data_IF_254127161683
#
_entry.id   IF_254127161683
#
_cell.length_a   1.000
_cell.length_b   1.000
_cell.length_c   1.000
_cell.angle_alpha   90.00
_cell.angle_beta   90.00
_cell.angle_gamma   90.00
#
_symmetry.space_group_name_H-M   'P 1'
#
loop_
_entity.id
_entity.type
_entity.pdbx_description
1 polymer ?
#
# COMPACT_ATOMS: atom_id res chain seq x y z
N UNK A 1 -21.23 -10.92 32.31
CA UNK A 1 -20.76 -12.02 31.46
C UNK A 1 -19.16 -12.15 31.54
N UNK A 2 -18.72 -13.34 31.61
CA UNK A 2 -16.99 -13.57 31.59
C UNK A 2 -16.38 -12.99 30.14
N UNK A 3 -15.97 -12.99 29.91
CA UNK A 3 -15.05 -12.49 29.10
C UNK A 3 -14.13 -13.85 28.59
N UNK A 4 -14.72 -14.74 27.98
CA UNK A 4 -14.44 -15.75 26.91
C UNK A 4 -13.66 -15.78 25.74
N UNK A 5 -13.06 -14.49 25.40
CA UNK A 5 -12.39 -14.40 24.29
C UNK A 5 -11.10 -14.79 24.93
N UNK A 6 -10.68 -16.02 23.59
CA UNK A 6 -9.23 -16.66 23.90
C UNK A 6 -8.31 -15.45 24.41
N UNK A 7 -7.20 -15.86 25.10
CA UNK A 7 -6.12 -15.28 25.77
C UNK A 7 -5.04 -15.23 24.86
N UNK A 8 -5.14 -14.46 23.68
CA UNK A 8 -3.88 -14.64 22.37
C UNK A 8 -2.44 -14.25 23.48
N UNK A 9 -1.19 -14.89 23.12
CA UNK A 9 -0.14 -14.65 23.43
C UNK A 9 -0.26 -12.86 23.07
N UNK A 10 0.63 -12.14 24.20
CA UNK A 10 0.72 -10.80 23.64
C UNK A 10 1.89 -10.72 22.49
N UNK A 11 1.01 -10.32 20.77
CA UNK A 11 1.79 -10.75 20.06
C UNK A 11 2.82 -8.92 20.27
N UNK A 12 3.81 -9.33 19.81
CA UNK A 12 4.62 -7.94 19.68
C UNK A 12 4.31 -7.42 18.07
N UNK A 13 3.33 -6.35 17.37
CA UNK A 13 3.27 -6.22 16.57
C UNK A 13 4.41 -5.51 15.59
N UNK A 14 5.40 -4.92 16.44
CA UNK A 14 6.84 -4.62 15.49
C UNK A 14 7.67 -6.01 15.39
N UNK A 15 7.63 -7.18 15.69
CA UNK A 15 8.17 -8.36 15.18
C UNK A 15 7.42 -9.78 14.92
N UNK A 16 6.54 -10.01 15.55
CA UNK A 16 5.53 -11.20 15.11
C UNK A 16 4.63 -11.00 14.13
N UNK A 17 4.24 -12.23 13.99
CA UNK A 17 3.29 -12.46 12.91
C UNK A 17 2.57 -13.29 13.37
N UNK A 18 0.77 -13.00 13.85
CA UNK A 18 0.36 -14.01 14.35
C UNK A 18 -0.96 -14.24 13.16
N UNK A 19 -1.40 -16.16 12.78
CA UNK A 19 -1.50 -16.29 11.65
C UNK A 19 -3.12 -16.17 11.81
N UNK A 20 -3.54 -16.35 13.15
CA UNK A 20 -4.86 -16.45 13.13
C UNK A 20 -5.87 -15.59 13.62
N UNK A 21 -5.64 -14.04 12.79
CA UNK A 21 -6.69 -13.38 12.17
C UNK A 21 -6.10 -12.56 10.89
N UNK A 22 -6.22 -12.79 10.00
CA UNK A 22 -4.57 -12.29 9.02
C UNK A 22 -4.34 -11.06 8.18
N UNK A 23 -5.65 -9.85 8.10
CA UNK A 23 -6.01 -9.17 7.12
C UNK A 23 -4.95 -7.99 7.42
N UNK A 24 -4.63 -7.30 8.21
CA UNK A 24 -4.55 -5.88 8.39
C UNK A 24 -2.83 -5.47 8.78
N UNK A 25 -1.72 -6.27 9.12
CA UNK A 25 -1.00 -5.98 9.92
C UNK A 25 -0.20 -5.09 8.78
N UNK A 26 -0.40 -3.90 8.33
CA UNK A 26 0.75 -2.86 7.72
C UNK A 26 1.96 -3.17 8.77
N UNK A 27 2.91 -3.60 8.30
CA UNK A 27 4.21 -3.55 8.53
C UNK A 27 4.74 -1.74 8.74
N UNK A 28 5.08 -1.49 9.75
CA UNK A 28 5.88 -0.12 9.58
C UNK A 28 7.25 0.07 8.56
N UNK A 29 7.36 -0.80 7.62
CA UNK A 29 8.17 -0.86 6.31
C UNK A 29 8.14 0.38 5.56
N UNK A 30 9.62 0.28 5.30
CA UNK A 30 9.84 1.48 4.23
C UNK A 30 9.48 1.69 3.27
N UNK A 31 8.57 1.52 2.80
CA UNK A 31 7.93 0.82 1.39
C UNK A 31 7.31 2.71 0.95
N UNK A 32 7.69 3.08 0.13
CA UNK A 32 7.40 4.75 -0.28
C UNK A 32 6.29 5.09 -1.43
N UNK A 33 6.40 3.51 -1.90
CA UNK A 33 5.13 3.36 -3.19
C UNK A 33 4.89 2.01 -3.62
N UNK A 34 3.37 2.03 -3.79
CA UNK A 34 2.94 0.29 -3.80
C UNK A 34 1.87 0.68 -5.06
N UNK A 35 1.65 -0.28 -6.20
CA UNK A 35 0.71 -0.33 -7.37
C UNK A 35 0.19 -1.47 -7.06
N UNK A 36 -1.19 -1.14 -7.20
CA UNK A 36 -2.49 -2.50 -7.32
C UNK A 36 -2.52 -2.29 -8.93
N UNK A 37 -2.42 -4.19 -9.51
CA UNK A 37 -2.97 -4.20 -10.80
C UNK A 37 -3.55 -5.73 -10.98
N UNK A 38 -4.79 -5.42 -11.59
CA UNK A 38 -5.70 -6.29 -11.41
C UNK A 38 -6.54 -7.34 -10.53
N UNK A 39 -6.29 -6.07 -9.36
CA UNK A 39 -6.99 -6.62 -8.06
C UNK A 39 -8.45 -6.35 -8.13
N UNK A 40 -9.41 -7.23 -7.99
CA UNK A 40 -10.63 -6.70 -7.28
C UNK A 40 -10.95 -5.84 -7.10
N UNK A 41 -11.88 -4.81 -6.91
CA UNK A 41 -12.08 -3.62 -6.55
C UNK A 41 -12.39 -3.74 -5.40
N UNK A 42 -13.40 -4.97 -4.65
CA UNK A 42 -13.76 -4.61 -3.60
C UNK A 42 -12.17 -5.29 -2.43
N UNK A 43 -11.42 -5.84 -2.99
CA UNK A 43 -10.28 -6.32 -2.35
C UNK A 43 -9.36 -5.33 -2.28
N UNK A 44 -9.00 -4.23 -3.30
CA UNK A 44 -8.64 -3.43 -3.87
C UNK A 44 -8.89 -2.29 -2.61
N UNK A 45 -9.83 -1.77 -2.18
CA UNK A 45 -10.39 -1.10 -1.59
C UNK A 45 -10.21 -0.90 -0.16
N UNK A 46 -10.10 -2.20 0.53
CA UNK A 46 -10.15 -2.72 1.58
C UNK A 46 -8.82 -2.70 1.97
N UNK A 47 -7.40 -3.11 0.99
CA UNK A 47 -6.17 -2.79 1.00
C UNK A 47 -5.72 -1.71 1.08
N UNK A 48 -6.85 -0.66 0.30
CA UNK A 48 -6.07 0.95 0.50
C UNK A 48 -6.36 1.43 2.04
N UNK A 49 -7.54 1.33 2.52
CA UNK A 49 -7.88 1.80 3.37
C UNK A 49 -7.04 1.45 4.91
N UNK A 50 -6.69 0.14 4.66
CA UNK A 50 -5.83 -0.54 5.61
C UNK A 50 -4.20 0.34 5.26
N UNK A 51 -3.85 0.53 4.10
CA UNK A 51 -2.80 1.35 3.50
C UNK A 51 -2.35 2.62 4.44
N UNK A 52 -3.71 3.31 3.72
CA UNK A 52 -3.88 4.64 4.24
C UNK A 52 -3.56 5.36 5.60
N UNK A 53 -4.34 3.94 5.97
CA UNK A 53 -4.25 3.73 8.06
C UNK A 53 -2.96 3.53 8.70
N UNK A 54 -2.21 2.99 7.67
CA UNK A 54 -1.38 2.36 8.71
C UNK A 54 0.14 2.94 8.37
N UNK A 55 -0.23 3.71 7.02
CA UNK A 55 1.94 4.13 6.77
C UNK A 55 1.51 5.13 5.47
N UNK A 56 2.69 5.80 5.74
CA UNK A 56 2.96 6.88 4.33
C UNK A 56 3.07 6.56 3.02
N UNK A 57 2.68 5.30 2.42
CA UNK A 57 2.63 4.75 1.60
C UNK A 57 2.48 5.96 -0.17
N UNK A 58 3.05 5.91 -0.96
CA UNK A 58 2.02 6.24 -1.96
C UNK A 58 1.57 4.69 -2.74
N UNK A 59 0.33 5.42 -2.94
CA UNK A 59 -0.61 4.34 -3.49
C UNK A 59 -1.17 4.86 -4.58
N UNK A 60 -1.11 3.94 -5.66
CA UNK A 60 -1.24 3.77 -6.63
C UNK A 60 -2.48 2.10 -7.34
N UNK A 61 -3.61 2.60 -7.63
CA UNK A 61 -4.58 1.64 -8.16
C UNK A 61 -4.64 1.40 -9.86
N UNK A 62 -4.42 0.69 -10.52
CA UNK A 62 -4.67 0.30 -12.11
C UNK A 62 -5.76 -0.20 -12.34
N UNK A 63 -7.56 -0.15 -12.16
CA UNK A 63 -8.61 -0.41 -12.01
C UNK A 63 -9.30 -0.90 -14.16
N UNK A 64 -9.42 -1.77 -14.05
CA UNK A 64 -9.97 -2.07 -15.85
C UNK A 64 -11.63 -1.41 -15.86
N UNK A 65 -11.75 -0.44 -14.70
CA UNK A 65 -13.16 -0.28 -14.44
C UNK A 65 -13.11 1.08 -13.92
N UNK A 66 -13.77 1.64 -12.64
CA UNK A 66 -13.97 2.82 -12.12
C UNK A 66 -13.51 3.43 -11.42
N UNK A 67 -11.89 2.80 -11.28
CA UNK A 67 -11.03 2.85 -10.33
C UNK A 67 -10.97 2.86 -9.05
N UNK A 68 -10.02 3.57 -8.14
CA UNK A 68 -10.23 3.39 -6.37
C UNK A 68 -10.25 4.92 -5.92
N UNK A 69 -11.19 5.38 -6.10
CA UNK A 69 -11.16 6.40 -4.44
C UNK A 69 -10.32 6.47 -3.66
N UNK A 70 -9.87 5.89 -2.87
CA UNK A 70 -8.77 5.72 -1.59
C UNK A 70 -7.20 5.43 -2.22
N UNK A 71 -7.04 5.55 -3.43
CA UNK A 71 -5.87 5.57 -3.92
C UNK A 71 -5.09 6.86 -4.22
N UNK A 72 -3.85 7.44 -3.88
CA UNK A 72 -3.51 8.60 -3.89
C UNK A 72 -3.19 8.72 -5.68
N UNK A 73 -3.16 7.90 -6.20
CA UNK A 73 -3.59 7.58 -7.82
C UNK A 73 -4.32 6.42 -8.42
N UNK A 74 -5.11 7.02 -9.17
CA UNK A 74 -6.60 5.91 -9.67
C UNK A 74 -6.62 5.95 -11.24
N UNK A 75 -6.12 5.08 -11.79
CA UNK A 75 -6.33 4.92 -13.49
C UNK A 75 -7.79 3.90 -13.77
N UNK A 76 -8.47 4.52 -14.59
CA UNK A 76 -9.84 4.01 -14.65
C UNK A 76 -9.29 3.40 -16.27
N UNK A 77 -10.42 2.13 -16.98
CA UNK A 77 -10.34 1.80 -17.75
C UNK A 77 -8.71 1.28 -18.19
N UNK A 78 -7.63 0.76 -16.92
CA UNK A 78 -6.54 0.02 -17.55
C UNK A 78 -6.71 -1.12 -17.92
N UNK A 79 -6.73 -0.91 -19.19
CA UNK A 79 -6.67 -2.03 -20.55
C UNK A 79 -5.17 -2.57 -20.61
N UNK A 80 -4.55 -3.76 -21.03
CA UNK A 80 -2.88 -4.31 -20.66
C UNK A 80 -2.03 -3.28 -21.88
N UNK A 81 -2.71 -2.83 -22.91
CA UNK A 81 -1.77 -2.00 -23.51
C UNK A 81 -1.31 -0.70 -22.82
N UNK A 82 -2.26 -0.31 -21.92
CA UNK A 82 -2.17 0.93 -20.87
C UNK A 82 -1.11 0.24 -19.78
N UNK A 83 -1.17 -0.42 -19.68
CA UNK A 83 0.09 -1.06 -18.36
C UNK A 83 1.51 -1.02 -18.92
N UNK A 84 1.45 -1.74 -20.29
CA UNK A 84 2.84 -2.18 -21.12
C UNK A 84 2.85 -0.89 -21.37
N UNK A 85 2.19 0.03 -21.80
CA UNK A 85 2.92 1.52 -22.39
C UNK A 85 3.86 2.50 -20.53
N UNK A 86 2.57 2.06 -19.60
CA UNK A 86 3.11 2.75 -18.78
C UNK A 86 4.59 2.27 -18.24
N UNK A 87 4.93 0.93 -18.23
CA UNK A 87 5.74 0.02 -18.26
C UNK A 87 6.85 0.34 -19.10
N UNK A 88 6.92 0.67 -20.13
CA UNK A 88 8.28 1.10 -20.95
C UNK A 88 8.14 2.50 -20.73
N UNK A 89 7.03 3.55 -20.48
CA UNK A 89 7.84 4.66 -20.00
C UNK A 89 8.60 4.88 -19.21
N UNK A 90 8.42 4.12 -17.62
CA UNK A 90 9.04 4.12 -16.68
C UNK A 90 10.50 3.61 -17.27
N UNK A 91 10.54 2.12 -17.82
CA UNK A 91 11.43 2.11 -18.37
C UNK A 91 12.67 3.16 -18.89
N UNK A 92 12.16 3.91 -19.75
CA UNK A 92 12.81 4.94 -20.78
C UNK A 92 13.34 6.15 -19.25
N UNK A 93 12.60 6.30 -18.73
CA UNK A 93 12.73 7.22 -17.61
C UNK A 93 13.85 6.82 -16.22
N UNK A 94 14.27 5.58 -16.26
CA UNK A 94 14.95 5.30 -15.32
C UNK A 94 16.02 5.86 -15.48
N UNK A 95 16.44 6.51 -13.97
CA UNK A 95 18.04 7.20 -14.25
C UNK A 95 18.04 8.87 -14.94
N UNK A 96 16.67 8.87 -15.60
CA UNK A 96 16.49 10.81 -15.84
C UNK A 96 16.03 11.19 -15.13
N UNK A 97 15.16 10.60 -14.34
CA UNK A 97 14.42 11.33 -12.92
C UNK A 97 15.12 11.07 -11.45
N UNK A 98 15.79 13.03 -11.47
CA UNK A 98 16.29 12.59 -10.47
C UNK A 98 15.66 11.94 -9.10
N UNK A 99 15.68 11.06 -8.46
CA UNK A 99 14.79 11.11 -6.69
C UNK A 99 14.71 11.86 -6.11
N UNK A 100 13.75 12.52 -5.98
CA UNK A 100 13.31 13.75 -5.03
C UNK A 100 13.60 13.43 -3.80
N UNK A 101 15.09 13.45 -3.04
CA UNK A 101 15.46 12.82 -1.55
C UNK A 101 14.50 13.84 -0.88
N UNK A 102 13.25 12.88 -0.05
CA UNK A 102 12.62 13.57 1.07
C UNK A 102 13.52 14.05 2.13
N UNK A 103 13.27 15.38 2.11
CA UNK A 103 13.97 15.65 3.80
C UNK A 103 13.44 15.03 4.37
N UNK A 104 14.35 13.55 5.02
CA UNK A 104 13.57 13.35 6.38
C UNK A 104 14.08 14.09 7.31
N UNK A 105 13.06 14.55 7.92
CA UNK A 105 12.91 15.29 8.83
C UNK A 105 13.50 14.67 9.73
N UNK A 106 14.75 14.93 10.38
CA UNK A 106 15.37 15.22 11.36
C UNK A 106 14.58 15.50 13.09
N UNK A 107 13.53 14.46 13.13
CA UNK A 107 12.75 14.52 14.39
C UNK A 107 13.72 13.79 15.26
N UNK A 108 14.34 14.37 15.72
CA UNK A 108 15.11 14.10 16.94
C UNK A 108 15.26 15.31 18.16
N UNK A 109 14.89 14.79 19.03
CA UNK A 109 15.14 16.34 20.07
C UNK A 109 13.62 16.99 20.54
N UNK A 110 12.86 16.62 21.45
CA UNK A 110 12.53 17.54 22.73
C UNK A 110 12.13 16.41 23.50
#
# INVERSE_FOLDING_TARGET
MPDYRPKYPKINPEVEINPNHPNLTIWHNKIDCCMFIGVHCHQANLSLKIIRGGTSCYTIAMCAQAGHEDAMLSFRDASVEKIMRLADTVKRLKGTVQPRLTSAKNGASS
#
